data_IF_258173778898
#
_entry.id   IF_258173778898
#
_cell.length_a   1.000
_cell.length_b   1.000
_cell.length_c   1.000
_cell.angle_alpha   90.00
_cell.angle_beta   90.00
_cell.angle_gamma   90.00
#
_symmetry.space_group_name_H-M   'P 1'
#
loop_
_entity.id
_entity.type
_entity.pdbx_description
1 polymer ?
#
# COMPACT_ATOMS: atom_id res chain seq x y z
N UNK A 1 2.75 -21.25 -11.08
CA UNK A 1 2.41 -21.72 -9.92
C UNK A 1 2.12 -20.37 -9.18
N UNK A 2 2.88 -19.07 -9.27
CA UNK A 2 3.20 -17.69 -8.36
C UNK A 2 2.32 -16.32 -8.99
N UNK A 3 1.76 -16.42 -10.10
CA UNK A 3 1.44 -15.30 -10.72
C UNK A 3 -0.14 -14.75 -10.32
N UNK A 4 -1.07 -15.46 -9.62
CA UNK A 4 -2.81 -14.91 -9.29
C UNK A 4 -2.32 -14.65 -7.61
N UNK A 5 -0.85 -15.19 -6.98
CA UNK A 5 -1.17 -14.70 -5.63
C UNK A 5 -0.32 -12.79 -5.71
N UNK A 6 0.24 -12.82 -6.39
CA UNK A 6 0.70 -11.59 -7.03
C UNK A 6 -0.62 -10.75 -6.99
N UNK A 7 -1.64 -10.97 -7.74
CA UNK A 7 -2.57 -10.51 -8.12
C UNK A 7 -3.43 -9.76 -7.11
N UNK A 8 -3.56 -10.68 -5.80
CA UNK A 8 -4.36 -10.12 -5.18
C UNK A 8 -3.97 -9.36 -3.84
N UNK A 9 -2.47 -9.06 -3.79
CA UNK A 9 -1.91 -8.50 -2.75
C UNK A 9 -2.03 -7.21 -2.16
N UNK A 10 -2.69 -6.53 -3.34
CA UNK A 10 -3.24 -4.68 -2.69
C UNK A 10 -1.94 -4.38 -2.60
N UNK A 11 -2.39 -2.63 -2.78
CA UNK A 11 -1.24 -1.57 -2.86
C UNK A 11 -2.51 -0.82 -2.03
N UNK A 12 -1.62 0.00 -1.04
CA UNK A 12 -1.99 0.33 0.41
C UNK A 12 -1.43 2.00 -0.37
N UNK A 13 -2.12 2.90 -0.25
CA UNK A 13 -1.90 4.12 -0.15
C UNK A 13 -1.54 4.70 1.35
N UNK A 14 -0.47 5.86 1.12
CA UNK A 14 0.10 6.21 2.42
C UNK A 14 0.49 7.72 2.30
N UNK A 15 -0.02 8.63 3.19
CA UNK A 15 0.96 9.51 2.87
C UNK A 15 1.72 10.06 4.53
N UNK A 16 2.59 9.99 4.06
CA UNK A 16 3.89 10.27 4.97
C UNK A 16 3.95 11.86 5.60
N UNK A 17 3.73 12.57 6.52
CA UNK A 17 3.92 13.71 7.41
C UNK A 17 4.88 14.10 8.03
N UNK A 18 5.33 14.94 8.37
CA UNK A 18 6.70 15.15 9.48
C UNK A 18 7.76 16.08 8.85
N UNK A 19 8.97 16.64 9.59
CA UNK A 19 9.63 17.76 9.43
C UNK A 19 11.21 16.95 8.94
N UNK A 20 10.87 15.60 8.75
CA UNK A 20 12.33 14.85 8.08
C UNK A 20 11.87 14.19 7.47
N UNK A 21 10.91 14.23 6.56
CA UNK A 21 10.44 13.31 5.24
C UNK A 21 11.93 12.92 4.17
N UNK A 22 12.62 13.74 4.04
CA UNK A 22 13.89 13.04 3.20
C UNK A 22 14.66 12.28 3.99
N UNK A 23 14.78 12.03 5.00
CA UNK A 23 15.35 10.75 5.68
C UNK A 23 15.05 10.08 5.89
N UNK A 24 13.17 9.66 5.94
CA UNK A 24 12.31 8.51 5.56
C UNK A 24 12.69 8.23 3.97
N UNK A 25 12.22 9.03 3.24
CA UNK A 25 12.77 8.94 1.41
C UNK A 25 14.31 7.72 1.52
N UNK A 26 15.43 8.75 2.35
CA UNK A 26 16.58 7.92 2.16
C UNK A 26 16.75 6.53 2.76
N UNK A 27 15.95 6.59 3.84
CA UNK A 27 15.73 4.90 4.62
C UNK A 27 15.07 4.14 3.57
N UNK A 28 14.09 4.51 3.14
CA UNK A 28 13.78 3.71 1.71
C UNK A 28 14.70 3.13 0.97
N UNK A 29 15.23 4.29 -0.01
CA UNK A 29 15.76 4.02 -1.28
C UNK A 29 16.67 2.59 -0.04
N UNK A 30 17.44 3.10 0.71
CA UNK A 30 18.51 2.16 1.19
C UNK A 30 17.93 1.14 1.70
N UNK A 31 16.83 0.95 2.17
CA UNK A 31 16.51 -0.97 2.57
C UNK A 31 15.71 -1.14 1.26
N UNK A 32 15.84 -0.81 -0.06
CA UNK A 32 15.11 -1.14 -1.65
C UNK A 32 13.53 -1.40 -1.40
N UNK A 33 12.80 -0.56 -0.49
CA UNK A 33 11.53 -0.60 -0.82
C UNK A 33 11.14 0.22 -1.64
N UNK A 34 10.26 -0.03 -2.71
CA UNK A 34 9.91 0.57 -3.59
C UNK A 34 8.52 1.07 -3.35
N UNK A 35 8.67 2.96 -3.81
CA UNK A 35 7.47 3.98 -3.30
C UNK A 35 7.31 4.25 -4.76
N UNK A 36 5.76 3.74 -4.91
CA UNK A 36 4.80 4.30 -6.22
C UNK A 36 4.41 5.22 -5.99
N UNK A 37 4.33 5.74 -7.43
CA UNK A 37 3.55 7.31 -7.50
C UNK A 37 4.00 8.17 -6.39
N UNK A 38 5.49 8.18 -5.85
CA UNK A 38 5.66 9.31 -5.00
C UNK A 38 5.49 10.68 -5.75
N UNK A 39 4.36 11.37 -5.10
CA UNK A 39 4.23 12.85 -5.50
C UNK A 39 4.54 13.82 -3.86
N UNK A 40 4.51 14.66 -3.97
CA UNK A 40 4.69 16.06 -3.27
C UNK A 40 3.66 16.41 -2.76
N UNK A 41 3.56 16.75 -1.40
CA UNK A 41 2.05 17.82 -0.94
C UNK A 41 2.20 18.21 -0.20
N UNK A 42 1.34 19.34 0.20
CA UNK A 42 1.63 20.45 1.39
C UNK A 42 1.93 19.96 2.63
N UNK A 43 1.86 18.90 3.07
CA UNK A 43 2.67 18.31 4.32
C UNK A 43 3.28 17.40 4.44
N UNK A 44 4.12 16.89 3.34
CA UNK A 44 4.94 15.73 2.90
C UNK A 44 4.80 15.00 2.03
N UNK A 45 4.50 13.80 2.00
CA UNK A 45 4.71 13.56 0.25
C UNK A 45 3.37 12.41 1.24
N UNK A 46 2.97 11.97 -0.73
CA UNK A 46 2.26 10.67 -0.95
C UNK A 46 2.87 9.60 -2.01
N UNK A 47 2.38 8.70 -1.67
CA UNK A 47 3.07 7.21 -2.52
C UNK A 47 1.97 5.88 -1.96
N UNK A 48 2.31 5.09 -3.39
CA UNK A 48 1.54 3.61 -3.13
C UNK A 48 3.01 2.85 -2.32
N UNK A 49 2.39 1.50 -1.96
CA UNK A 49 3.45 0.72 -1.23
C UNK A 49 3.01 -0.53 -1.55
N UNK A 50 2.99 -1.94 -1.86
CA UNK A 50 2.83 -3.15 -1.68
C UNK A 50 2.85 -3.29 -0.50
N UNK A 51 1.63 -3.87 0.36
CA UNK A 51 0.89 -4.73 1.43
C UNK A 51 2.11 -5.41 1.98
N UNK A 52 2.85 -5.98 1.05
CA UNK A 52 3.92 -6.94 1.63
C UNK A 52 5.37 -6.10 2.18
N UNK A 53 5.31 -5.29 2.17
CA UNK A 53 6.12 -4.12 2.82
C UNK A 53 5.64 -3.25 3.56
N UNK A 54 4.56 -3.33 4.07
CA UNK A 54 3.95 -2.94 5.38
C UNK A 54 4.69 -2.20 6.54
N UNK A 55 4.90 -3.70 6.71
CA UNK A 55 5.54 -3.40 8.10
C UNK A 55 7.10 -3.09 8.18
N UNK A 56 7.90 -3.19 7.15
CA UNK A 56 8.86 -2.83 6.93
C UNK A 56 9.14 -0.98 6.33
N UNK A 57 7.79 -0.35 6.21
CA UNK A 57 8.07 0.49 6.28
C UNK A 57 7.34 1.92 7.12
N UNK A 58 6.28 0.79 8.40
CA UNK A 58 6.19 1.23 9.53
C UNK A 58 7.42 1.10 10.07
N UNK A 59 8.18 -0.05 10.44
CA UNK A 59 9.45 0.19 10.92
C UNK A 59 10.81 1.04 10.46
N UNK A 60 10.48 1.81 9.30
CA UNK A 60 11.23 2.41 8.96
C UNK A 60 10.99 4.09 9.01
N UNK A 61 9.95 3.88 9.07
CA UNK A 61 8.82 5.23 9.74
C UNK A 61 9.21 5.54 11.27
N UNK A 62 8.97 4.48 12.43
CA UNK A 62 9.51 5.06 13.79
C UNK A 62 10.89 5.51 13.65
N UNK A 63 11.92 4.70 12.80
CA UNK A 63 13.41 4.97 12.97
C UNK A 63 13.43 6.25 12.16
N UNK A 64 12.47 7.32 10.93
CA UNK A 64 12.56 8.65 10.95
C UNK A 64 12.43 9.15 11.56
N UNK A 65 11.26 9.09 12.52
CA UNK A 65 10.23 10.03 13.45
C UNK A 65 9.42 10.30 12.61
N UNK A 66 8.85 10.19 11.80
CA UNK A 66 7.12 10.68 10.84
C UNK A 66 6.97 9.99 11.09
N UNK A 67 5.55 10.95 10.69
CA UNK A 67 3.86 10.06 10.97
C UNK A 67 3.61 9.44 9.72
N UNK A 68 2.93 8.54 9.61
CA UNK A 68 2.34 7.87 8.44
C UNK A 68 1.03 7.48 8.50
N UNK A 69 -0.13 8.54 7.63
CA UNK A 69 -1.50 8.16 7.71
C UNK A 69 -1.88 7.09 6.54
N UNK A 70 -2.58 6.16 6.99
CA UNK A 70 -3.08 5.22 5.74
C UNK A 70 -4.30 6.38 5.08
N UNK A 71 -4.44 6.85 3.95
CA UNK A 71 -5.15 7.41 3.10
C UNK A 71 -6.32 6.40 1.80
N UNK A 72 -5.73 5.03 2.29
CA UNK A 72 -6.35 4.20 1.82
C UNK A 72 -5.91 2.59 1.08
N UNK A 73 -6.74 1.94 0.99
CA UNK A 73 -6.17 0.39 0.20
C UNK A 73 -6.97 0.22 -0.65
N UNK A 74 -6.27 -0.14 -1.76
CA UNK A 74 -6.74 -0.37 -2.92
C UNK A 74 -6.20 -1.96 -3.46
N UNK A 75 -7.52 -2.53 -3.52
CA UNK A 75 -6.69 -4.05 -3.72
C UNK A 75 -8.15 -5.00 -3.91
N UNK A 76 -8.14 -5.81 -4.65
CA UNK A 76 -9.07 -7.29 -4.60
C UNK A 76 -10.20 -7.58 -3.71
N UNK A 77 -9.09 -7.92 -2.32
CA UNK A 77 -9.96 -7.85 -1.09
C UNK A 77 -10.22 -6.96 0.23
N UNK A 78 -9.89 -5.80 -0.60
CA UNK A 78 -11.02 -4.19 -0.10
C UNK A 78 -12.07 -4.00 -0.74
N UNK A 79 -12.17 -4.58 -2.16
CA UNK A 79 -13.10 -3.83 -2.97
C UNK A 79 -13.96 -4.69 -2.72
N UNK A 80 -14.05 -6.44 -2.49
CA UNK A 80 -15.07 -7.47 -2.10
C UNK A 80 -15.19 -7.29 -0.77
N UNK A 81 -14.62 -6.57 0.43
CA UNK A 81 -15.00 -6.04 1.75
C UNK A 81 -16.01 -4.95 1.77
N UNK A 82 -15.98 -3.92 0.80
CA UNK A 82 -16.45 -2.85 0.70
C UNK A 82 -17.96 -2.87 0.34
N UNK A 83 -18.21 -4.06 -0.54
CA UNK A 83 -18.91 -5.01 -1.94
C UNK A 83 -19.96 -5.76 -1.06
N UNK A 84 -19.67 -6.47 0.49
CA UNK A 84 -20.13 -7.46 0.99
C UNK A 84 -21.72 -7.14 1.31
N UNK A 85 -22.24 -5.45 1.33
CA UNK A 85 -23.54 -5.64 1.38
C UNK A 85 -24.25 -5.43 0.03
N UNK A 86 -23.92 -6.48 -0.65
CA UNK A 86 -24.56 -7.11 -2.07
C UNK A 86 -23.58 -8.18 -2.35
N UNK A 87 -24.76 -9.11 -1.34
CA UNK A 87 -24.60 -10.92 -1.79
C UNK A 87 -25.11 -10.88 -3.26
N UNK A 88 -25.08 -11.45 -3.96
CA UNK A 88 -25.42 -11.42 -5.78
C UNK A 88 -24.39 -10.70 -6.61
N UNK A 89 -23.07 -11.49 -6.51
CA UNK A 89 -22.41 -11.57 -7.67
C UNK A 89 -21.36 -12.48 -7.84
N UNK A 90 -21.08 -13.60 -7.31
CA UNK A 90 -19.77 -14.30 -7.28
C UNK A 90 -20.59 -16.21 -8.01
N UNK A 91 -20.57 -16.02 -8.96
CA UNK A 91 -20.45 -17.56 -9.80
C UNK A 91 -20.76 -17.08 -11.00
N UNK A 92 -20.32 -17.45 -12.07
CA UNK A 92 -19.10 -18.35 -12.53
C UNK A 92 -17.76 -17.91 -13.13
N UNK A 93 -16.96 -17.89 -13.07
CA UNK A 93 -15.60 -17.98 -13.66
C UNK A 93 -14.25 -18.80 -13.29
N UNK A 94 -14.91 -20.19 -12.93
CA UNK A 94 -14.00 -20.92 -12.06
C UNK A 94 -14.06 -22.08 -13.30
N UNK A 95 -15.36 -22.55 -13.42
CA UNK A 95 -15.64 -23.54 -14.56
C UNK A 95 -15.29 -23.80 -16.37
N UNK A 96 -14.53 -22.35 -16.71
CA UNK A 96 -14.54 -22.32 -18.26
C UNK A 96 -12.67 -22.19 -18.48
N UNK A 97 -11.97 -22.94 -18.44
CA UNK A 97 -10.70 -23.33 -19.09
C UNK A 97 -10.51 -25.10 -19.14
#
# INVERSE_FOLDING_TARGET
>A
MLKILHFIFGRLYFQVKGYQTERFLNLCAKNHLVLWELKPVSDGYVFFIRRSSYQMLEALAEKANVDLALQGQKGLPYFLKEHKKRKILFFPCVCAV
#
